data_IF_552907576966
#
_entry.id   IF_552907576966
#
_cell.length_a   1.000
_cell.length_b   1.000
_cell.length_c   1.000
_cell.angle_alpha   90.00
_cell.angle_beta   90.00
_cell.angle_gamma   90.00
#
_symmetry.space_group_name_H-M   'P 1'
#
loop_
_entity.id
_entity.type
_entity.pdbx_description
1 polymer ?
#
# COMPACT_ATOMS: atom_id res chain seq x y z
N UNK A 1 -6.12 -6.42 22.99
CA UNK A 1 -5.59 -6.89 21.37
C UNK A 1 -5.92 -5.41 20.64
N UNK A 2 -5.04 -5.21 19.40
CA UNK A 2 -5.69 -4.30 18.30
C UNK A 2 -6.61 -5.44 17.95
N UNK A 3 -8.31 -4.71 17.34
CA UNK A 3 -9.01 -5.59 16.40
C UNK A 3 -8.08 -5.72 14.98
N UNK A 4 -8.61 -6.45 14.56
CA UNK A 4 -7.91 -7.45 13.17
C UNK A 4 -8.59 -6.19 11.79
N UNK A 5 -9.78 -5.89 12.28
CA UNK A 5 -9.75 -4.49 11.45
C UNK A 5 -9.40 -3.27 11.51
N UNK A 6 -9.16 -3.15 12.15
CA UNK A 6 -7.74 -1.61 12.29
C UNK A 6 -6.96 -1.43 11.35
N UNK A 7 -6.39 -2.91 11.54
CA UNK A 7 -5.12 -3.06 11.05
C UNK A 7 -5.06 -3.64 9.40
N UNK A 8 -6.13 -3.57 9.14
CA UNK A 8 -6.58 -4.04 7.52
C UNK A 8 -6.96 -2.72 7.07
N UNK A 9 -7.44 -1.88 7.66
CA UNK A 9 -8.19 -0.44 7.47
C UNK A 9 -6.47 0.01 7.40
N UNK A 10 -5.64 -0.13 7.93
CA UNK A 10 -4.65 0.89 8.14
C UNK A 10 -3.79 0.20 6.43
N UNK A 11 -3.71 -1.17 6.04
CA UNK A 11 -3.02 -1.73 4.99
C UNK A 11 -3.88 -0.75 3.74
N UNK A 12 -4.99 -0.87 3.62
CA UNK A 12 -5.80 -0.29 2.89
C UNK A 12 -5.17 1.32 2.52
N UNK A 13 -5.52 2.00 3.73
CA UNK A 13 -5.24 3.41 3.66
C UNK A 13 -3.50 3.28 2.82
N UNK A 14 -2.99 2.71 3.40
CA UNK A 14 -1.55 2.92 2.92
C UNK A 14 -1.46 2.45 1.09
N UNK A 15 -2.05 1.49 1.13
CA UNK A 15 -2.40 1.15 -0.49
C UNK A 15 -2.34 2.31 -1.36
N UNK A 16 -4.29 3.08 -0.56
CA UNK A 16 -4.38 4.29 -1.57
C UNK A 16 -3.52 5.80 -1.78
N UNK A 17 -3.00 5.27 -0.56
CA UNK A 17 -1.38 6.73 -1.06
C UNK A 17 -0.55 6.07 -1.91
N UNK A 18 -0.08 4.81 -1.88
CA UNK A 18 0.88 4.79 -3.03
C UNK A 18 0.21 4.81 -4.49
N UNK A 19 -1.02 4.11 -4.60
CA UNK A 19 -1.82 4.62 -5.89
C UNK A 19 -1.91 5.82 -6.18
N UNK A 20 -2.36 6.80 -5.32
CA UNK A 20 -1.97 8.23 -5.50
C UNK A 20 -0.85 8.53 -5.93
N UNK A 21 0.12 8.11 -5.07
CA UNK A 21 1.63 9.11 -5.80
C UNK A 21 2.09 8.28 -6.76
N UNK A 22 1.72 6.78 -7.35
CA UNK A 22 2.02 6.47 -8.46
C UNK A 22 1.51 7.55 -9.62
N UNK A 23 -0.46 7.72 -9.66
CA UNK A 23 -1.04 8.38 -10.59
C UNK A 23 -0.73 9.74 -10.51
N UNK A 24 -0.08 10.10 -9.02
CA UNK A 24 0.25 11.48 -9.64
C UNK A 24 1.59 11.63 -10.36
N UNK A 25 2.41 10.58 -10.41
CA UNK A 25 4.02 10.66 -10.86
C UNK A 25 3.30 10.60 -12.69
N UNK A 26 2.34 9.75 -12.89
CA UNK A 26 2.18 9.55 -14.50
C UNK A 26 2.00 10.46 -15.07
N UNK A 27 0.86 11.46 -14.35
CA UNK A 27 0.19 12.67 -14.48
C UNK A 27 0.83 13.83 -15.01
N UNK A 28 1.84 13.68 -14.14
CA UNK A 28 3.10 14.84 -14.23
C UNK A 28 4.24 14.26 -15.32
N UNK A 29 4.22 13.29 -15.64
CA UNK A 29 4.83 12.59 -16.88
C UNK A 29 4.12 12.70 -18.06
N UNK A 30 2.82 13.05 -17.82
CA UNK A 30 1.49 13.26 -19.53
C UNK A 30 1.25 11.55 -19.98
N UNK A 31 1.76 10.50 -19.14
CA UNK A 31 1.47 9.33 -19.69
C UNK A 31 -0.18 8.85 -19.20
N UNK A 32 -0.82 8.79 -20.16
CA UNK A 32 -2.46 8.26 -20.35
C UNK A 32 -2.31 6.74 -20.39
N UNK A 33 -0.65 5.67 -20.62
CA UNK A 33 -1.27 3.99 -19.63
C UNK A 33 -0.08 4.02 -19.20
N UNK A 34 -0.32 3.63 -17.79
CA UNK A 34 0.24 3.23 -16.89
C UNK A 34 0.78 1.37 -16.96
N UNK A 35 2.36 0.98 -16.87
CA UNK A 35 2.72 -0.17 -16.63
C UNK A 35 3.02 -0.27 -15.62
N UNK A 36 1.74 -1.61 -14.83
CA UNK A 36 1.95 -2.57 -13.36
C UNK A 36 3.44 -3.02 -14.22
N UNK A 37 4.32 -3.17 -13.23
CA UNK A 37 5.57 -3.83 -13.47
C UNK A 37 5.21 -4.67 -12.06
N UNK A 38 6.58 -5.83 -11.64
CA UNK A 38 7.07 -6.18 -10.59
C UNK A 38 7.55 -5.61 -9.47
N UNK A 39 8.21 -4.49 -9.82
CA UNK A 39 8.54 -3.09 -8.79
C UNK A 39 7.21 -3.00 -8.36
N UNK A 40 6.21 -2.00 -9.18
CA UNK A 40 4.89 -1.76 -8.73
C UNK A 40 4.20 -2.51 -7.71
N UNK A 41 4.33 -4.30 -8.29
CA UNK A 41 3.36 -5.03 -7.25
C UNK A 41 4.37 -5.00 -5.93
N UNK A 42 5.60 -5.37 -6.17
CA UNK A 42 6.00 -5.24 -4.75
C UNK A 42 6.16 -4.27 -3.62
N UNK A 43 6.50 -3.35 -4.08
CA UNK A 43 5.94 -2.00 -3.67
C UNK A 43 4.76 -2.01 -2.71
N UNK A 44 3.75 -2.03 -3.47
CA UNK A 44 2.09 -2.36 -3.50
C UNK A 44 1.80 -3.45 -2.03
N UNK A 45 2.68 -4.63 -1.78
CA UNK A 45 2.98 -5.30 -1.38
C UNK A 45 3.40 -4.89 0.07
N UNK A 46 4.73 -3.99 -0.01
CA UNK A 46 5.60 -3.67 1.04
C UNK A 46 4.70 -2.78 1.86
N UNK A 47 3.72 -1.81 1.27
CA UNK A 47 2.80 -0.66 1.90
C UNK A 47 1.53 -1.57 2.20
N UNK A 48 1.31 -2.70 1.60
CA UNK A 48 0.06 -3.52 2.79
C UNK A 48 0.76 -3.85 3.72
N UNK A 49 1.64 -3.95 4.08
CA UNK A 49 2.52 -4.78 5.07
C UNK A 49 2.73 -3.88 6.06
N UNK A 50 3.52 -2.21 5.54
CA UNK A 50 3.55 -1.43 6.36
C UNK A 50 2.29 -0.84 7.07
N UNK A 51 1.26 -0.68 6.00
CA UNK A 51 0.12 -0.15 6.52
C UNK A 51 -0.83 -1.18 7.52
N UNK A 52 -0.36 -2.13 7.53
CA UNK A 52 -1.03 -3.22 8.37
C UNK A 52 -0.22 -2.92 10.04
N UNK A 53 0.62 -2.92 9.49
CA UNK A 53 1.32 -2.69 11.13
C UNK A 53 1.81 -1.08 11.18
N UNK A 54 1.82 -0.03 10.75
CA UNK A 54 1.79 1.16 11.30
C UNK A 54 0.69 1.78 11.89
N UNK A 55 -0.27 1.03 12.90
CA UNK A 55 -1.40 1.49 13.90
C UNK A 55 -0.53 1.64 15.42
N UNK A 56 0.54 2.54 15.55
CA UNK A 56 0.86 2.58 16.70
C UNK A 56 -0.21 3.18 17.85
N UNK A 57 -0.37 2.35 19.00
CA UNK A 57 -1.11 2.88 20.32
C UNK A 57 -0.19 2.60 20.84
N UNK A 58 -0.27 4.41 21.54
CA UNK A 58 0.60 5.16 22.40
C UNK A 58 0.45 4.00 23.59
N UNK A 59 1.35 3.14 24.18
CA UNK A 59 1.00 2.39 25.18
C UNK A 59 1.34 1.17 25.34
N UNK A 60 1.75 0.52 24.18
CA UNK A 60 1.65 -0.94 24.09
C UNK A 60 3.31 -1.07 23.47
N UNK A 61 3.63 -2.30 24.40
CA UNK A 61 5.06 -2.75 24.53
C UNK A 61 5.85 -3.09 23.41
N UNK A 62 6.49 -2.47 22.73
CA UNK A 62 7.18 -2.73 21.23
C UNK A 62 7.08 -3.84 21.06
N UNK A 63 6.70 -4.92 20.23
CA UNK A 63 6.29 -6.05 19.79
C UNK A 63 7.45 -6.80 19.04
N UNK A 64 8.13 -7.74 19.18
CA UNK A 64 9.52 -8.35 18.06
C UNK A 64 8.45 -8.24 16.75
N UNK A 65 7.34 -9.23 17.03
CA UNK A 65 6.41 -9.12 15.37
C UNK A 65 6.35 -8.01 14.70
N UNK A 66 6.04 -6.58 15.39
CA UNK A 66 5.53 -5.47 14.66
C UNK A 66 7.29 -4.82 14.18
N UNK A 67 8.38 -5.58 15.05
CA UNK A 67 9.49 -5.14 14.46
C UNK A 67 10.10 -5.64 13.36
N UNK A 68 9.73 -6.86 12.97
CA UNK A 68 10.26 -7.92 11.61
C UNK A 68 9.22 -7.70 10.80
N UNK A 69 8.12 -7.18 11.13
CA UNK A 69 7.24 -7.04 10.09
C UNK A 69 7.57 -5.56 8.98
N UNK A 70 8.04 -4.53 9.95
CA UNK A 70 8.59 -3.45 9.23
C UNK A 70 9.78 -3.87 8.57
N UNK A 71 11.05 -4.71 9.12
CA UNK A 71 11.75 -5.01 8.50
C UNK A 71 11.72 -6.00 7.19
N UNK A 72 10.79 -6.43 7.17
CA UNK A 72 10.35 -7.31 5.33
C UNK A 72 9.65 -6.57 5.08
N UNK A 73 8.70 -5.51 5.61
CA UNK A 73 8.95 -4.09 4.12
C UNK A 73 9.36 -4.01 3.43
N UNK A 74 10.34 -3.28 4.47
CA UNK A 74 11.55 -2.49 4.22
C UNK A 74 12.46 -3.72 2.70
N UNK A 75 12.57 -5.00 3.38
CA UNK A 75 13.57 -6.01 2.33
C UNK A 75 12.90 -5.99 1.07
N UNK A 76 10.82 -5.97 1.39
CA UNK A 76 10.26 -5.97 0.03
C UNK A 76 10.58 -4.55 -1.26
N UNK A 77 10.62 -3.55 -0.29
CA UNK A 77 10.80 -2.17 -1.00
C UNK A 77 11.96 -2.57 -1.72
N UNK A 78 13.21 -2.99 -1.02
CA UNK A 78 14.56 -2.83 -1.54
C UNK A 78 14.57 -3.39 -2.79
N UNK A 79 14.37 -4.98 -2.65
CA UNK A 79 14.08 -6.29 -3.75
C UNK A 79 13.06 -5.55 -4.50
N UNK A 80 11.85 -4.68 -4.78
CA UNK A 80 11.22 -3.91 -5.55
C UNK A 80 12.52 -3.11 -6.41
N UNK A 81 13.16 -2.64 -6.00
CA UNK A 81 14.05 -1.52 -6.64
C UNK A 81 14.69 -2.55 -7.52
N UNK A 82 15.06 -3.85 -7.33
CA UNK A 82 16.15 -4.71 -7.93
C UNK A 82 15.18 -5.45 -8.78
N UNK A 83 14.79 -5.21 -8.85
CA UNK A 83 13.45 -6.12 -9.89
C UNK A 83 13.22 -5.19 -11.45
N UNK A 84 13.13 -6.14 -12.43
CA UNK A 84 13.41 -5.31 -13.78
C UNK A 84 11.53 -4.68 -14.01
N UNK A 85 12.02 -3.16 -14.48
CA UNK A 85 10.77 -2.60 -15.21
C UNK A 85 9.70 -2.93 -16.27
N UNK A 86 10.17 -4.42 -16.63
CA UNK A 86 9.38 -5.04 -17.40
C UNK A 86 7.72 -4.88 -17.27
N UNK A 87 6.98 -4.43 -18.42
CA UNK A 87 5.40 -4.11 -18.28
C UNK A 87 4.92 -5.40 -18.25
N UNK A 88 4.29 -5.89 -16.88
CA UNK A 88 3.72 -7.22 -17.11
C UNK A 88 1.90 -6.66 -17.63
N UNK A 89 1.47 -5.73 -17.00
CA UNK A 89 0.02 -5.48 -17.56
C UNK A 89 0.28 -3.79 -17.66
N UNK A 90 -0.54 -3.43 -18.53
CA UNK A 90 -0.68 -1.67 -18.99
C UNK A 90 -2.10 -1.44 -18.33
N UNK A 91 -2.51 -0.92 -18.44
CA UNK A 91 -3.49 -0.13 -17.63
C UNK A 91 -3.61 1.54 -17.92
N UNK A 92 -5.12 2.62 -18.38
CA UNK A 92 -4.89 3.89 -18.51
C UNK A 92 -5.11 4.23 -17.50
N UNK A 93 -4.47 5.38 -16.97
CA UNK A 93 -3.82 6.20 -16.23
C UNK A 93 -4.77 6.59 -14.70
N UNK A 94 -6.03 6.56 -15.18
CA UNK A 94 -7.15 6.75 -14.19
C UNK A 94 -7.79 5.60 -13.81
N UNK A 95 -7.50 4.87 -13.73
CA UNK A 95 -7.71 3.55 -13.40
C UNK A 95 -7.03 3.27 -11.84
N UNK A 96 -5.59 3.86 -11.51
CA UNK A 96 -4.86 3.99 -10.35
C UNK A 96 -5.89 5.06 -9.24
N UNK A 97 -6.38 5.76 -9.99
CA UNK A 97 -7.39 6.57 -8.65
C UNK A 97 -8.56 6.19 -8.30
N UNK A 98 -9.23 5.15 -9.41
CA UNK A 98 -10.46 4.62 -9.15
C UNK A 98 -9.96 3.13 -8.23
N UNK A 99 -9.07 2.90 -8.11
CA UNK A 99 -8.70 1.66 -7.01
C UNK A 99 -7.81 2.83 -5.88
N UNK A 100 -7.19 3.44 -5.74
CA UNK A 100 -6.96 4.57 -4.45
C UNK A 100 -8.38 5.20 -3.91
N UNK A 101 -9.10 5.45 -4.86
CA UNK A 101 -10.77 5.43 -4.18
C UNK A 101 -11.30 3.93 -3.54
N UNK A 102 -11.29 3.15 -3.92
CA UNK A 102 -11.84 2.50 -3.40
C UNK A 102 -11.28 1.49 -2.40
N UNK A 103 -9.91 1.52 -2.30
CA UNK A 103 -9.35 1.09 -1.05
C UNK A 103 -9.23 2.04 0.09
N UNK A 104 -9.86 3.47 -0.19
CA UNK A 104 -9.85 4.31 0.63
C UNK A 104 -11.15 3.93 1.20
N UNK A 105 -12.62 3.31 1.08
CA UNK A 105 -13.91 3.58 0.71
C UNK A 105 -13.86 1.81 1.74
N UNK A 106 -12.91 1.10 1.15
CA UNK A 106 -12.85 -0.08 2.33
C UNK A 106 -12.22 0.10 3.84
N UNK A 107 -10.96 0.99 3.64
CA UNK A 107 -10.67 1.43 4.74
C UNK A 107 -11.32 2.00 5.76
N UNK A 108 -12.39 2.84 5.27
CA UNK A 108 -13.08 3.52 6.16
C UNK A 108 -14.52 2.57 6.53
N UNK A 109 -14.86 1.86 5.66
CA UNK A 109 -15.68 0.79 6.29
C UNK A 109 -15.80 -0.22 7.41
N UNK A 110 -14.00 -0.39 7.08
CA UNK A 110 -13.81 -1.33 7.83
C UNK A 110 -13.25 -0.67 9.27
N UNK A 111 -13.35 0.55 8.69
CA UNK A 111 -13.06 1.50 10.60
C UNK A 111 -14.58 1.77 11.09
N UNK A 112 -15.63 2.30 9.99
CA UNK A 112 -16.63 1.86 11.01
C UNK A 112 -17.64 0.78 11.51
N UNK A 113 -17.23 -0.90 10.83
CA UNK A 113 -17.39 -1.67 10.99
C UNK A 113 -16.87 -2.26 12.74
N UNK A 114 -15.53 -1.18 12.86
CA UNK A 114 -14.89 -1.66 14.36
C UNK A 114 -15.53 -0.35 15.69
N UNK A 115 -15.97 0.00 15.28
CA UNK A 115 -16.80 1.04 16.32
C UNK A 115 -18.14 0.53 16.30
#
# INVERSE_FOLDING_TARGET
MIPIQLRVGGAFLALAVVLVIYAAVAFFRGQAVFEITPQVLTIAAAALLFGANATFVRGQSRSRAQVTALVVAVGLVILGVLLPSAALLATPTYWLLLWAGAAVVCALILRQSAT
#
